data_IF_654062255839
#
_entry.id   IF_654062255839
#
_cell.length_a   1.000
_cell.length_b   1.000
_cell.length_c   1.000
_cell.angle_alpha   90.00
_cell.angle_beta   90.00
_cell.angle_gamma   90.00
#
_symmetry.space_group_name_H-M   'P 1'
#
loop_
_entity.id
_entity.type
_entity.pdbx_description
1 polymer ?
#
# COMPACT_ATOMS: atom_id res chain seq x y z
N UNK A 1 25.00 5.24 64.07
CA UNK A 1 25.43 4.84 62.86
C UNK A 1 24.26 4.36 62.21
N UNK A 2 23.48 5.80 61.53
CA UNK A 2 22.39 5.56 60.67
C UNK A 2 22.53 5.96 59.64
N UNK A 3 22.51 5.83 57.95
CA UNK A 3 21.91 6.56 57.34
C UNK A 3 20.98 6.84 56.95
N UNK A 4 21.30 8.46 56.45
CA UNK A 4 19.56 9.27 56.22
C UNK A 4 18.23 8.55 55.15
N UNK A 5 17.34 9.17 55.09
CA UNK A 5 16.23 9.16 54.23
C UNK A 5 16.74 9.22 52.94
N UNK A 6 15.63 8.80 52.54
CA UNK A 6 15.58 9.03 50.58
C UNK A 6 15.07 9.97 50.53
N UNK A 7 15.59 10.93 50.03
CA UNK A 7 15.03 12.31 49.72
C UNK A 7 14.19 12.09 47.80
N UNK A 8 12.78 11.97 48.05
CA UNK A 8 11.92 11.92 46.75
C UNK A 8 12.28 13.31 46.00
N UNK A 9 12.96 13.93 45.20
CA UNK A 9 12.64 15.45 44.30
C UNK A 9 12.08 14.78 42.62
N UNK A 10 10.67 15.58 42.35
CA UNK A 10 10.18 15.34 41.20
C UNK A 10 10.72 15.76 40.54
N UNK A 11 11.11 15.69 39.18
CA UNK A 11 11.35 16.58 37.60
C UNK A 11 10.94 16.06 36.56
N UNK A 12 9.67 16.32 36.26
CA UNK A 12 9.77 16.32 34.83
C UNK A 12 10.75 16.57 34.18
N UNK A 13 10.66 15.91 32.85
CA UNK A 13 11.32 16.25 31.69
C UNK A 13 9.87 16.66 30.62
N UNK A 14 10.13 18.05 30.40
CA UNK A 14 9.63 18.92 29.46
C UNK A 14 10.09 18.59 28.29
N UNK A 15 9.27 18.10 26.79
CA UNK A 15 9.17 17.94 25.64
C UNK A 15 10.35 18.96 24.95
N UNK A 16 11.53 18.72 23.93
CA UNK A 16 12.44 19.49 23.28
C UNK A 16 12.42 18.59 21.78
N UNK A 17 11.63 19.26 21.02
CA UNK A 17 11.57 18.78 19.34
C UNK A 17 13.23 18.78 18.93
N UNK A 18 13.48 17.86 18.13
CA UNK A 18 14.24 17.38 17.84
C UNK A 18 14.32 17.57 15.83
N UNK A 19 14.28 18.71 15.25
CA UNK A 19 14.56 18.91 13.90
C UNK A 19 15.22 18.67 12.60
N UNK A 20 14.41 17.25 12.32
CA UNK A 20 15.04 16.47 11.06
C UNK A 20 14.82 17.51 9.69
N UNK A 21 15.95 18.61 9.39
CA UNK A 21 15.80 19.07 8.42
C UNK A 21 16.45 18.51 7.05
N UNK A 22 14.93 17.83 6.49
CA UNK A 22 14.92 17.21 5.10
C UNK A 22 15.71 18.05 4.40
N UNK A 23 16.48 18.56 3.69
CA UNK A 23 16.60 19.19 2.39
C UNK A 23 15.33 19.07 1.18
N UNK A 24 14.69 19.88 1.06
CA UNK A 24 13.66 20.23 -0.03
C UNK A 24 14.21 20.89 -1.08
N UNK A 25 14.47 19.64 -2.17
CA UNK A 25 14.80 20.56 -3.63
C UNK A 25 13.98 19.20 -4.82
N UNK A 26 13.64 20.22 -5.47
CA UNK A 26 12.12 20.27 -6.16
C UNK A 26 11.99 19.26 -7.49
N UNK A 27 11.07 18.01 -6.70
CA UNK A 27 10.30 17.29 -7.67
C UNK A 27 9.31 17.41 -8.15
N UNK A 28 9.41 18.27 -9.50
CA UNK A 28 8.36 18.54 -10.43
C UNK A 28 6.82 18.31 -9.50
N UNK A 29 5.67 18.71 -9.58
CA UNK A 29 4.81 18.41 -9.75
C UNK A 29 3.90 17.31 -10.37
N UNK A 30 3.24 16.54 -10.51
CA UNK A 30 2.48 15.56 -11.27
C UNK A 30 1.05 16.01 -11.08
N UNK A 31 0.83 16.99 -12.19
CA UNK A 31 -0.37 17.17 -12.91
C UNK A 31 -1.49 16.68 -11.93
N UNK A 32 -2.90 17.04 -11.21
CA UNK A 32 -3.99 16.67 -11.06
C UNK A 32 -4.68 15.63 -12.16
N UNK A 33 -4.56 14.55 -11.58
CA UNK A 33 -5.47 13.54 -12.81
C UNK A 33 -5.22 12.50 -11.83
N UNK A 34 -6.66 11.88 -11.52
CA UNK A 34 -6.92 10.49 -10.80
C UNK A 34 -6.30 10.75 -9.28
N UNK A 35 -6.99 10.97 -8.46
CA UNK A 35 -6.26 10.79 -7.06
C UNK A 35 -5.49 9.66 -6.86
N UNK A 36 -4.21 9.65 -6.31
CA UNK A 36 -3.05 8.60 -5.81
C UNK A 36 -4.09 7.72 -5.15
N UNK A 37 -3.72 6.04 -5.60
CA UNK A 37 -4.12 5.14 -5.11
C UNK A 37 -4.23 5.41 -3.75
N UNK A 38 -6.12 5.12 -3.08
CA UNK A 38 -5.93 5.28 -1.55
C UNK A 38 -5.33 4.33 -0.56
N UNK A 39 -4.62 4.30 0.16
CA UNK A 39 -4.19 4.08 1.16
C UNK A 39 -4.85 3.88 2.47
N UNK A 40 -5.55 2.52 2.39
CA UNK A 40 -6.62 2.66 3.66
C UNK A 40 -5.97 1.56 4.47
N UNK A 41 -4.72 2.15 5.65
CA UNK A 41 -4.29 1.30 6.72
C UNK A 41 -5.46 0.67 7.39
N UNK A 42 -4.96 -0.06 8.22
CA UNK A 42 -5.74 -1.20 9.02
C UNK A 42 -5.35 -1.00 10.19
N UNK A 43 -6.09 -1.13 11.23
CA UNK A 43 -5.88 -0.16 12.47
C UNK A 43 -5.49 -2.12 13.43
N UNK A 44 -5.67 -2.02 14.35
CA UNK A 44 -5.06 -2.84 15.63
C UNK A 44 -6.22 -3.78 15.96
N UNK A 45 -7.39 -3.07 16.18
CA UNK A 45 -8.90 -3.54 16.32
C UNK A 45 -9.73 -4.20 14.97
N UNK A 46 -9.14 -3.26 13.74
CA UNK A 46 -9.65 -4.02 13.09
C UNK A 46 -9.11 -5.58 12.21
N UNK A 47 -7.64 -5.22 12.73
CA UNK A 47 -6.82 -6.78 12.37
C UNK A 47 -7.35 -7.97 13.42
N UNK A 48 -8.14 -7.34 15.01
CA UNK A 48 -7.75 -8.43 15.66
C UNK A 48 -9.38 -8.50 16.06
N UNK A 49 -10.31 -8.23 14.90
CA UNK A 49 -11.89 -8.50 14.56
C UNK A 49 -11.79 -9.93 14.04
N UNK A 50 -10.48 -9.78 13.14
CA UNK A 50 -10.74 -11.24 12.16
C UNK A 50 -10.29 -11.80 13.20
N UNK A 51 -10.87 -13.35 12.45
CA UNK A 51 -10.49 -14.83 13.00
C UNK A 51 -9.06 -14.72 13.25
N UNK A 52 -8.86 -15.77 13.81
CA UNK A 52 -7.18 -15.71 14.69
C UNK A 52 -6.71 -16.86 13.18
N UNK A 53 -7.37 -17.82 12.66
CA UNK A 53 -7.17 -18.48 11.42
C UNK A 53 -7.06 -16.98 9.90
N UNK A 54 -7.60 -16.04 10.00
CA UNK A 54 -7.06 -15.18 8.94
C UNK A 54 -5.75 -14.56 9.40
N UNK A 55 -5.61 -13.88 10.61
CA UNK A 55 -4.56 -13.22 11.27
C UNK A 55 -3.38 -14.18 11.07
N UNK A 56 -3.76 -15.45 11.32
CA UNK A 56 -1.89 -16.16 11.16
C UNK A 56 -0.93 -15.53 12.33
N UNK A 57 0.00 -15.92 11.46
CA UNK A 57 1.48 -14.97 11.79
C UNK A 57 1.90 -13.62 11.57
N UNK A 58 0.54 -12.76 10.63
CA UNK A 58 0.38 -11.35 10.52
C UNK A 58 0.33 -10.69 11.74
N UNK A 59 1.06 -9.13 11.06
CA UNK A 59 1.33 -8.19 12.38
C UNK A 59 1.00 -7.26 11.40
N UNK A 60 0.15 -6.09 12.35
CA UNK A 60 -0.10 -4.93 11.52
C UNK A 60 0.88 -4.39 10.83
N UNK A 61 2.18 -4.16 11.34
CA UNK A 61 3.04 -3.71 10.73
C UNK A 61 3.32 -4.31 9.15
N UNK A 62 3.25 -5.26 8.94
CA UNK A 62 3.27 -6.06 7.40
C UNK A 62 1.78 -6.00 7.37
N UNK A 63 0.93 -5.60 7.21
CA UNK A 63 -0.33 -5.44 5.97
C UNK A 63 -0.15 -4.07 6.03
N UNK A 64 0.13 -3.43 6.96
CA UNK A 64 0.34 -1.73 6.70
C UNK A 64 1.47 -1.38 5.43
N UNK A 65 2.72 -1.79 5.52
CA UNK A 65 3.48 -1.88 4.61
C UNK A 65 3.34 -2.61 3.05
N UNK A 66 2.25 -3.66 3.12
CA UNK A 66 2.00 -4.53 2.09
C UNK A 66 0.99 -3.07 1.39
N UNK A 67 0.12 -2.45 2.60
CA UNK A 67 -0.86 -1.39 1.73
C UNK A 67 -0.31 -0.46 1.02
N UNK A 68 1.24 0.35 1.35
CA UNK A 68 1.75 1.09 0.63
C UNK A 68 2.56 0.69 -0.58
N UNK A 69 2.73 -0.84 -0.06
CA UNK A 69 3.29 -1.54 -1.96
C UNK A 69 2.39 -1.57 -2.56
N UNK A 70 1.20 -2.10 -2.28
CA UNK A 70 -0.09 -2.24 -2.94
C UNK A 70 -0.97 -0.87 -3.78
N UNK A 71 -0.77 0.45 -2.91
CA UNK A 71 -1.09 1.67 -3.53
C UNK A 71 -0.03 2.00 -4.30
N UNK A 72 1.79 1.94 -4.26
CA UNK A 72 2.51 2.21 -5.24
C UNK A 72 2.51 1.79 -6.65
N UNK A 73 2.15 0.06 -6.46
CA UNK A 73 1.93 -0.34 -7.75
C UNK A 73 0.69 0.19 -8.60
N UNK A 74 0.24 0.41 -7.64
CA UNK A 74 -1.62 0.50 -8.54
C UNK A 74 -1.45 2.41 -8.87
N UNK A 75 -1.01 3.17 -8.44
CA UNK A 75 -0.38 4.50 -8.64
C UNK A 75 1.07 4.49 -10.07
N UNK A 76 1.96 3.53 -10.12
CA UNK A 76 2.65 3.27 -11.00
C UNK A 76 2.05 2.42 -12.32
N UNK A 77 0.86 1.64 -12.01
CA UNK A 77 0.21 1.26 -13.48
C UNK A 77 -1.18 2.19 -13.59
N UNK A 78 -1.65 3.00 -13.23
CA UNK A 78 -2.23 4.26 -13.26
C UNK A 78 -1.61 5.26 -13.76
N UNK A 79 -0.27 5.93 -13.85
CA UNK A 79 0.64 6.16 -14.90
C UNK A 79 0.79 5.66 -15.68
N UNK A 80 1.65 4.46 -16.30
CA UNK A 80 1.42 3.80 -17.09
C UNK A 80 0.65 3.70 -18.35
N UNK A 81 -0.60 3.59 -17.41
CA UNK A 81 -2.06 4.00 -18.57
C UNK A 81 -2.17 5.22 -18.80
N UNK A 82 -2.32 6.12 -17.87
CA UNK A 82 -1.84 7.37 -18.16
C UNK A 82 -1.02 8.20 -19.33
N UNK A 83 0.21 7.65 -19.31
CA UNK A 83 0.91 8.45 -19.88
C UNK A 83 1.54 7.83 -21.37
N UNK A 84 1.66 8.76 -22.13
CA UNK A 84 1.83 8.84 -24.13
C UNK A 84 2.92 8.04 -24.21
N UNK A 85 3.02 7.20 -25.29
CA UNK A 85 3.90 6.32 -26.12
C UNK A 85 5.22 7.39 -26.10
N UNK A 86 5.43 8.77 -26.09
CA UNK A 86 6.77 9.93 -26.29
C UNK A 86 7.27 10.15 -25.06
N UNK A 87 7.00 8.93 -24.15
CA UNK A 87 7.99 9.04 -22.64
C UNK A 87 8.56 7.79 -22.33
N UNK A 88 7.91 6.72 -22.90
CA UNK A 88 8.45 5.36 -22.50
C UNK A 88 8.53 4.46 -23.47
N UNK A 89 9.94 3.72 -22.48
CA UNK A 89 10.85 2.62 -23.23
C UNK A 89 9.90 1.54 -23.76
N UNK A 90 10.41 1.04 -24.53
CA UNK A 90 10.16 -0.01 -25.61
C UNK A 90 8.78 -0.92 -24.95
N UNK A 91 10.07 -1.70 -24.16
CA UNK A 91 9.50 -2.67 -22.45
C UNK A 91 8.19 -2.31 -21.43
N UNK A 92 8.48 -0.68 -21.48
CA UNK A 92 7.15 0.07 -20.65
C UNK A 92 6.05 -0.16 -21.61
N UNK A 93 6.31 0.06 -22.61
CA UNK A 93 5.30 0.75 -23.12
C UNK A 93 4.62 -0.77 -23.87
N UNK A 94 4.86 -1.89 -24.07
CA UNK A 94 3.99 -3.13 -24.03
C UNK A 94 3.41 -3.38 -22.88
N UNK A 95 4.37 -3.18 -22.22
CA UNK A 95 3.40 -3.19 -20.71
C UNK A 95 2.15 -1.70 -20.63
N UNK A 96 2.70 -1.23 -20.96
CA UNK A 96 1.45 -0.26 -20.69
C UNK A 96 0.44 -0.21 -21.50
N UNK A 97 0.52 -0.72 -23.11
CA UNK A 97 -0.82 -1.49 -23.58
C UNK A 97 -1.27 -2.29 -23.22
N UNK A 98 -0.82 -3.53 -22.57
CA UNK A 98 -1.62 -4.75 -21.61
C UNK A 98 -2.27 -4.03 -20.63
N UNK A 99 -1.81 -3.34 -19.81
CA UNK A 99 -2.77 -2.14 -18.80
C UNK A 99 -3.86 -1.37 -19.42
N UNK A 100 -3.60 -1.15 -20.44
CA UNK A 100 -4.56 -0.33 -21.06
C UNK A 100 -5.72 -1.06 -21.80
N UNK A 101 -5.21 -2.53 -22.10
CA UNK A 101 -6.40 -3.55 -22.65
C UNK A 101 -7.29 -4.11 -21.49
N UNK A 102 -6.42 -4.12 -20.45
CA UNK A 102 -6.88 -4.64 -19.46
C UNK A 102 -8.43 -3.35 -18.59
N UNK A 103 -7.58 -2.37 -18.46
CA UNK A 103 -7.85 -0.65 -18.32
C UNK A 103 -9.50 -0.73 -18.75
N UNK A 104 -9.62 -1.27 -20.13
CA UNK A 104 -10.63 -0.99 -20.74
C UNK A 104 -12.19 -1.84 -20.81
N UNK A 105 -11.91 -2.86 -19.89
CA UNK A 105 -12.35 -3.92 -19.31
C UNK A 105 -12.96 -3.29 -18.12
N UNK A 106 -14.98 -3.36 -18.05
CA UNK A 106 -15.77 -2.93 -17.30
C UNK A 106 -15.13 -2.73 -15.79
N UNK A 107 -14.59 -4.07 -15.15
CA UNK A 107 -14.70 -4.46 -14.21
C UNK A 107 -13.63 -3.59 -13.73
N UNK A 108 -12.52 -2.69 -13.74
CA UNK A 108 -11.80 -2.25 -13.75
C UNK A 108 -11.30 -0.79 -14.37
N UNK A 109 -12.45 -0.55 -15.03
CA UNK A 109 -12.69 0.64 -15.73
C UNK A 109 -12.70 2.23 -14.93
N UNK A 110 -11.48 2.57 -15.14
CA UNK A 110 -11.82 3.92 -13.98
C UNK A 110 -11.36 3.48 -12.67
N UNK A 111 -10.64 2.85 -12.30
CA UNK A 111 -10.69 1.96 -10.80
C UNK A 111 -8.59 1.95 -10.96
N UNK A 112 -8.00 1.85 -10.06
CA UNK A 112 -7.09 1.45 -9.90
C UNK A 112 -6.67 0.14 -9.16
N UNK A 113 -5.69 -0.40 -10.06
CA UNK A 113 -5.47 -2.06 -10.26
C UNK A 113 -4.35 -1.90 -10.54
N UNK A 114 -3.89 -3.34 -10.03
CA UNK A 114 -2.25 -4.21 -10.54
C UNK A 114 -2.40 -5.03 -10.88
N UNK A 115 -1.36 -6.09 -11.24
CA UNK A 115 -1.55 -7.39 -11.28
C UNK A 115 -0.64 -8.10 -10.73
N UNK A 116 -1.08 -9.79 -10.29
CA UNK A 116 -0.23 -10.15 -9.63
C UNK A 116 0.90 -10.39 -10.45
N UNK A 117 1.47 -10.24 -11.61
CA UNK A 117 3.07 -10.12 -11.95
C UNK A 117 3.65 -8.74 -11.65
N UNK A 118 2.67 -8.04 -10.99
CA UNK A 118 3.48 -6.44 -10.25
C UNK A 118 4.37 -6.72 -9.05
N UNK A 119 3.66 -7.33 -8.24
CA UNK A 119 4.10 -7.74 -6.96
C UNK A 119 5.51 -8.54 -7.13
N UNK A 120 6.25 -7.60 -6.80
CA UNK A 120 7.86 -7.82 -6.49
C UNK A 120 8.31 -7.23 -5.13
N UNK A 121 7.88 -6.38 -4.56
CA UNK A 121 8.28 -6.01 -3.62
C UNK A 121 8.76 -6.90 -2.53
N UNK A 122 9.50 -5.86 -1.33
CA UNK A 122 10.20 -7.14 -0.04
C UNK A 122 8.76 -6.96 0.80
N UNK A 123 7.92 -5.94 0.31
CA UNK A 123 6.73 -6.06 1.99
C UNK A 123 5.18 -6.97 1.46
N UNK A 124 5.03 -6.83 -0.30
CA UNK A 124 4.27 -8.14 -0.87
C UNK A 124 4.74 -9.21 -1.84
N UNK A 125 4.54 -10.05 -1.24
CA UNK A 125 5.14 -11.22 -1.59
C UNK A 125 3.92 -12.46 -2.10
N UNK A 126 3.79 -13.04 -3.31
CA UNK A 126 2.81 -14.12 -3.22
C UNK A 126 3.66 -15.76 -2.60
N UNK A 127 4.45 -15.37 -1.34
CA UNK A 127 4.44 -16.51 -0.56
C UNK A 127 3.23 -16.64 0.18
N UNK A 128 3.72 -17.02 1.55
CA UNK A 128 2.03 -17.61 1.92
C UNK A 128 1.81 -16.34 3.31
N UNK A 129 2.53 -15.50 3.21
CA UNK A 129 2.41 -14.32 4.22
C UNK A 129 1.90 -13.33 3.57
N UNK A 130 2.05 -13.26 2.48
CA UNK A 130 1.56 -12.13 1.36
C UNK A 130 0.27 -12.70 0.77
N UNK A 131 -0.02 -14.31 0.47
CA UNK A 131 -1.60 -14.68 0.84
C UNK A 131 -2.35 -14.49 1.48
N UNK A 132 -1.84 -14.63 2.95
CA UNK A 132 -2.56 -14.43 3.63
C UNK A 132 -3.24 -12.95 4.10
N UNK A 133 -2.13 -11.77 3.63
CA UNK A 133 -1.97 -10.86 3.59
C UNK A 133 -3.63 -10.48 2.40
N UNK A 134 -3.26 -10.85 1.40
CA UNK A 134 -4.51 -10.34 0.34
C UNK A 134 -5.51 -11.18 0.69
N UNK A 135 -5.81 -12.19 1.52
CA UNK A 135 -7.08 -12.86 2.08
C UNK A 135 -7.70 -11.60 2.86
N UNK A 136 -6.71 -11.08 3.72
CA UNK A 136 -7.31 -10.50 4.65
C UNK A 136 -7.62 -8.69 4.36
N UNK A 137 -6.95 -7.92 3.42
CA UNK A 137 -7.17 -7.30 2.59
C UNK A 137 -8.84 -7.14 1.43
N UNK A 138 -8.81 -8.93 1.29
CA UNK A 138 -10.37 -9.18 0.47
C UNK A 138 -11.10 -8.97 1.39
N UNK A 139 -11.12 -9.40 2.33
CA UNK A 139 -12.13 -9.95 3.41
C UNK A 139 -12.83 -8.33 4.37
N UNK A 140 -11.71 -7.36 4.39
CA UNK A 140 -12.20 -6.23 4.69
C UNK A 140 -12.27 -5.34 3.42
N UNK A 141 -12.59 -6.05 2.44
CA UNK A 141 -13.16 -5.16 1.25
C UNK A 141 -12.39 -4.17 0.48
N UNK A 142 -11.00 -4.17 0.42
CA UNK A 142 -10.25 -3.13 0.61
C UNK A 142 -9.47 -3.37 -1.37
N UNK A 143 -9.41 -4.37 -1.19
CA UNK A 143 -8.92 -5.24 -2.20
C UNK A 143 -9.70 -6.35 -2.95
N UNK A 144 -10.09 -6.38 -4.22
CA UNK A 144 -10.90 -7.36 -4.88
C UNK A 144 -10.06 -8.31 -6.19
N UNK A 145 -10.52 -9.61 -6.03
CA UNK A 145 -9.55 -9.96 -6.95
C UNK A 145 -10.21 -10.44 -8.50
N UNK A 146 -10.29 -10.20 -9.71
CA UNK A 146 -11.02 -10.38 -10.34
C UNK A 146 -9.64 -11.23 -11.42
N UNK A 147 -10.36 -12.22 -12.72
CA UNK A 147 -9.39 -12.46 -13.52
C UNK A 147 -10.04 -12.19 -14.98
N UNK A 148 -9.08 -11.61 -15.73
CA UNK A 148 -9.10 -11.18 -17.00
C UNK A 148 -8.05 -11.54 -18.11
N UNK A 149 -8.51 -12.67 -18.34
CA UNK A 149 -8.02 -13.68 -19.67
C UNK A 149 -7.16 -14.47 -18.60
N UNK A 150 -5.92 -14.43 -19.26
CA UNK A 150 -4.76 -15.11 -18.10
C UNK A 150 -3.89 -14.18 -17.23
N UNK A 151 -4.44 -12.58 -16.64
CA UNK A 151 -4.44 -12.23 -15.81
C UNK A 151 -4.56 -12.19 -14.79
N UNK A 152 -4.44 -12.29 -13.32
CA UNK A 152 -5.04 -11.63 -12.15
C UNK A 152 -4.76 -10.06 -11.88
N UNK A 153 -5.91 -9.93 -11.86
CA UNK A 153 -5.89 -8.70 -11.54
C UNK A 153 -6.26 -7.60 -10.14
N UNK A 154 -5.88 -7.44 -9.52
CA UNK A 154 -6.38 -6.60 -8.12
C UNK A 154 -6.31 -5.36 -8.11
N UNK A 155 -7.89 -5.06 -7.56
CA UNK A 155 -8.74 -4.20 -7.88
C UNK A 155 -8.61 -3.20 -6.50
N UNK A 156 -8.26 -2.36 -6.47
CA UNK A 156 -8.35 -1.30 -4.78
C UNK A 156 -9.80 -0.82 -5.60
N UNK A 157 -10.28 -1.14 -4.29
CA UNK A 157 -11.67 -0.54 -4.16
C UNK A 157 -12.47 -0.13 -2.69
N UNK A 158 -12.78 1.48 -2.33
CA UNK A 158 -13.23 1.76 -1.14
C UNK A 158 -14.78 1.32 -1.28
N UNK A 159 -14.62 -0.10 0.08
CA UNK A 159 -15.64 -0.56 0.58
C UNK A 159 -16.40 1.38 1.32
N UNK A 160 -17.54 0.84 0.94
CA UNK A 160 -17.91 2.29 1.13
C UNK A 160 -18.98 2.01 2.37
#
# INVERSE_FOLDING_TARGET
MLPECFNFNTAVPECLDSDFKIKEEPVAAPKKGKGSAPRWYISTEELDSLSSYMRGRLTLEKVNISINEVATYADANAHLVACPKKKLSEDTWEKALELRDIAATEAVKGKHFFLEADIKGPGLKLDHTGKAILTVLRHLGRVHETRIGHHRVFILSKQC
#
